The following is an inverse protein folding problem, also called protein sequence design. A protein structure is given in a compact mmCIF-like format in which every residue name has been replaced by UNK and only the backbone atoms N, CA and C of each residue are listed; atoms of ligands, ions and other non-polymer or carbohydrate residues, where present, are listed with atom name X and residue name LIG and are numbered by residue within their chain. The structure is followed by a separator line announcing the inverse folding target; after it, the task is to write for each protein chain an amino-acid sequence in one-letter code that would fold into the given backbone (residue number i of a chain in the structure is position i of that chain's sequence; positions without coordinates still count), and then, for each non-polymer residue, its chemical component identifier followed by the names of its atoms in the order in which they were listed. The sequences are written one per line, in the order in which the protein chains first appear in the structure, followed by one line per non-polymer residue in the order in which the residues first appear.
data_IF_547269586255
#
_entry.id   IF_547269586255
#
_cell.length_a   1.000
_cell.length_b   1.000
_cell.length_c   1.000
_cell.angle_alpha   90.00
_cell.angle_beta   90.00
_cell.angle_gamma   90.00
#
_symmetry.space_group_name_H-M   'P 1'
#
loop_
_entity.id
_entity.type
_entity.pdbx_description
1 polymer ?
#
# COMPACT_ATOMS: atom_id res chain seq x y z
N UNK A 1 9.63 16.76 -6.68
CA UNK A 1 9.71 15.52 -7.31
C UNK A 1 9.81 15.11 -8.53
N UNK A 2 10.89 14.24 -8.83
CA UNK A 2 11.55 14.63 -9.85
C UNK A 2 11.53 13.64 -10.83
N UNK A 3 11.99 14.37 -12.50
CA UNK A 3 11.51 13.67 -13.62
C UNK A 3 11.71 12.32 -13.65
N UNK A 4 12.22 12.12 -12.89
CA UNK A 4 12.55 10.40 -13.29
C UNK A 4 11.81 8.84 -13.03
N UNK A 5 10.26 9.68 -12.06
CA UNK A 5 9.53 8.92 -12.06
C UNK A 5 8.72 8.62 -13.09
N UNK A 6 8.50 9.72 -13.59
CA UNK A 6 7.84 10.39 -15.07
C UNK A 6 8.60 9.21 -16.30
N UNK A 7 9.79 9.04 -15.99
CA UNK A 7 11.00 8.75 -16.74
C UNK A 7 10.59 7.05 -16.82
N UNK A 8 10.47 6.51 -15.95
CA UNK A 8 10.89 5.08 -15.33
C UNK A 8 9.37 4.34 -15.52
N UNK A 9 8.29 4.52 -15.26
CA UNK A 9 6.62 4.61 -15.70
C UNK A 9 6.18 5.14 -17.37
N UNK A 10 7.39 4.98 -17.75
CA UNK A 10 7.38 5.61 -19.32
C UNK A 10 6.37 4.99 -20.30
N UNK A 11 5.74 3.87 -20.39
CA UNK A 11 4.70 3.65 -21.51
C UNK A 11 3.66 4.21 -21.04
N UNK A 12 3.23 5.53 -21.95
CA UNK A 12 2.11 6.67 -21.65
C UNK A 12 0.71 5.30 -21.61
N UNK A 13 0.52 4.45 -22.41
CA UNK A 13 -0.34 3.22 -22.95
C UNK A 13 -0.71 2.48 -21.44
N UNK A 14 0.55 2.22 -20.68
CA UNK A 14 0.17 1.38 -19.38
C UNK A 14 -0.93 1.93 -18.53
N UNK A 15 -1.67 1.26 -18.38
CA UNK A 15 -2.35 2.02 -17.09
C UNK A 15 -2.78 0.79 -16.05
N UNK A 16 -2.46 0.87 -15.03
CA UNK A 16 -3.04 0.33 -13.55
C UNK A 16 -4.19 0.48 -13.30
N UNK A 17 -4.98 -1.15 -13.06
CA UNK A 17 -6.44 -1.29 -12.57
C UNK A 17 -6.28 -1.76 -11.01
N UNK A 18 -5.30 -1.50 -10.50
CA UNK A 18 -4.81 -1.73 -9.00
C UNK A 18 -3.27 -0.69 -8.85
N UNK A 19 -3.42 0.18 -8.06
CA UNK A 19 -2.16 0.11 -7.31
C UNK A 19 -2.07 0.83 -6.10
N UNK A 20 -1.10 0.08 -5.38
CA UNK A 20 -0.59 -0.58 -3.88
C UNK A 20 0.24 1.06 -3.51
N UNK A 21 0.20 1.80 -2.71
CA UNK A 21 0.90 2.50 -2.14
C UNK A 21 1.61 2.32 -0.75
N UNK A 22 2.83 2.15 -0.64
CA UNK A 22 3.64 2.22 1.00
C UNK A 22 4.06 3.01 1.22
N UNK A 23 3.44 4.86 1.30
CA UNK A 23 4.35 5.85 1.27
C UNK A 23 5.45 6.13 2.90
N UNK A 24 6.96 6.29 2.38
CA UNK A 24 7.73 6.49 3.26
C UNK A 24 7.50 7.73 4.46
N UNK A 25 5.94 7.51 5.21
CA UNK A 25 5.86 8.69 6.06
C UNK A 25 6.83 9.08 6.98
N UNK A 26 6.34 10.51 7.32
CA UNK A 26 7.48 11.18 8.02
C UNK A 26 7.47 10.24 9.74
N UNK A 27 8.31 9.80 10.34
CA UNK A 27 8.73 9.76 11.43
C UNK A 27 9.52 10.24 12.39
N UNK A 28 9.85 10.63 13.76
CA UNK A 28 10.86 11.41 14.61
C UNK A 28 11.72 10.66 14.70
N UNK A 29 10.91 8.74 14.73
CA UNK A 29 12.34 7.38 14.77
C UNK A 29 13.13 7.76 13.50
N UNK A 30 12.95 7.99 12.30
CA UNK A 30 13.75 7.54 10.72
C UNK A 30 14.54 8.46 10.90
N UNK A 31 13.91 9.99 11.25
CA UNK A 31 15.14 11.03 11.28
C UNK A 31 15.91 10.93 11.86
N UNK A 32 16.16 10.35 12.68
CA UNK A 32 17.20 9.96 13.79
C UNK A 32 18.44 8.67 13.24
N UNK A 33 18.20 8.27 12.13
CA UNK A 33 18.32 6.92 11.64
C UNK A 33 19.50 7.55 10.27
N UNK A 34 18.78 8.84 9.83
CA UNK A 34 19.85 8.90 8.47
C UNK A 34 19.59 8.04 7.48
N UNK A 35 18.97 6.68 7.42
CA UNK A 35 18.98 5.62 6.23
C UNK A 35 18.00 6.09 5.64
N UNK A 36 16.54 6.66 5.69
CA UNK A 36 15.81 6.93 4.83
C UNK A 36 15.29 8.17 5.17
N UNK A 37 15.52 8.82 3.51
CA UNK A 37 14.30 10.34 3.26
C UNK A 37 13.02 10.31 3.57
N UNK A 38 12.17 10.76 4.20
CA UNK A 38 10.80 10.39 4.20
C UNK A 38 10.08 11.43 3.28
N UNK A 39 9.26 11.36 2.51
CA UNK A 39 8.77 12.10 2.04
C UNK A 39 7.74 13.17 2.83
N UNK A 40 7.70 14.44 2.22
CA UNK A 40 7.10 15.10 2.85
C UNK A 40 5.60 15.33 1.90
N UNK A 41 4.15 15.40 3.07
CA UNK A 41 2.95 15.64 2.34
C UNK A 41 2.57 16.36 0.56
N UNK A 42 3.56 17.17 0.17
CA UNK A 42 4.05 17.51 -0.97
C UNK A 42 4.74 16.92 -2.02
N UNK A 43 5.47 16.53 -1.69
CA UNK A 43 5.98 15.77 -2.49
C UNK A 43 5.15 14.19 -2.75
N UNK A 44 4.66 13.55 -1.76
CA UNK A 44 3.34 12.62 -1.80
C UNK A 44 2.38 12.78 -2.97
N UNK A 45 2.01 14.08 -2.94
CA UNK A 45 0.86 14.87 -3.34
C UNK A 45 1.11 14.67 -4.73
N UNK A 46 2.86 14.84 -5.41
CA UNK A 46 3.32 14.89 -6.72
C UNK A 46 3.39 13.50 -7.29
N UNK A 47 3.04 12.29 -6.57
CA UNK A 47 2.92 11.32 -7.19
C UNK A 47 1.32 10.86 -8.74
N UNK A 48 1.86 10.89 -9.59
CA UNK A 48 1.36 10.72 -11.01
C UNK A 48 -0.13 10.10 -10.89
N UNK A 49 -0.67 9.88 -9.84
CA UNK A 49 -1.54 8.45 -9.69
C UNK A 49 -2.37 8.14 -10.65
N UNK A 50 -3.40 9.73 -10.91
CA UNK A 50 -4.45 10.04 -11.63
C UNK A 50 -3.81 9.73 -13.33
N UNK A 51 -2.55 9.82 -13.56
CA UNK A 51 -2.21 9.65 -15.25
C UNK A 51 -1.83 8.22 -15.34
N UNK A 52 -1.69 7.23 -13.86
CA UNK A 52 -1.03 5.71 -14.16
C UNK A 52 -2.34 5.04 -13.93
N UNK A 53 -3.42 5.21 -13.48
CA UNK A 53 -4.74 4.66 -12.94
C UNK A 53 -5.06 4.44 -14.25
N UNK A 54 -5.94 3.17 -14.53
CA UNK A 54 -6.94 2.79 -15.73
C UNK A 54 -8.34 3.60 -14.95
N UNK A 55 -9.42 3.47 -15.61
CA UNK A 55 -10.52 3.69 -15.50
C UNK A 55 -10.94 2.98 -14.28
N UNK A 56 -11.91 3.28 -13.39
CA UNK A 56 -12.38 2.39 -12.16
C UNK A 56 -11.15 1.89 -11.47
N UNK A 57 -9.63 2.35 -11.17
CA UNK A 57 -8.37 1.91 -10.36
C UNK A 57 -8.91 1.71 -9.31
N UNK A 58 -8.84 1.04 -8.57
CA UNK A 58 -8.79 0.55 -6.81
C UNK A 58 -6.87 1.17 -6.37
N UNK A 59 -7.27 2.54 -5.51
CA UNK A 59 -5.53 2.15 -5.20
C UNK A 59 -5.81 2.39 -3.85
N UNK A 60 -4.71 1.53 -3.32
CA UNK A 60 -4.24 1.25 -1.56
C UNK A 60 -3.60 2.06 -1.17
N UNK A 61 -3.53 2.72 -0.36
CA UNK A 61 -3.15 3.02 0.86
C UNK A 61 -2.57 2.85 1.71
N UNK A 62 -1.27 2.14 2.41
CA UNK A 62 -0.54 1.64 3.47
C UNK A 62 -0.56 2.97 4.38
N UNK A 63 -1.48 2.87 5.62
CA UNK A 63 -1.29 4.74 6.35
C UNK A 63 -0.94 3.99 8.17
N UNK A 64 0.40 4.83 8.45
CA UNK A 64 0.86 4.27 10.10
C UNK A 64 -0.27 4.76 11.06
N UNK A 65 -0.99 4.37 12.11
CA UNK A 65 -1.78 4.37 13.56
C UNK A 65 -1.63 6.21 13.51
N UNK A 66 -0.97 6.77 13.07
CA UNK A 66 -1.01 8.24 13.24
C UNK A 66 -2.43 8.74 12.50
N UNK A 67 -3.32 9.77 13.65
CA UNK A 67 -4.08 9.82 12.63
C UNK A 67 -4.00 11.57 12.07
N UNK A 68 -2.91 11.97 11.89
CA UNK A 68 -2.50 12.66 11.40
C UNK A 68 -2.37 12.07 9.40
N UNK A 69 -1.89 11.23 9.16
CA UNK A 69 -1.14 10.44 7.62
C UNK A 69 -3.09 10.40 7.47
N UNK A 70 -3.94 9.29 8.54
CA UNK A 70 -5.27 9.19 7.92
C UNK A 70 -5.75 9.70 7.16
N UNK A 71 -6.21 11.21 8.19
CA UNK A 71 -6.50 12.70 7.81
C UNK A 71 -6.22 13.26 6.46
N UNK A 72 -4.72 12.99 6.44
CA UNK A 72 -3.92 13.72 5.58
C UNK A 72 -4.40 12.85 3.64
N UNK A 73 -4.63 11.41 4.02
CA UNK A 73 -4.97 10.62 3.02
C UNK A 73 -6.16 10.70 2.77
N UNK A 74 -7.51 10.70 3.46
CA UNK A 74 -8.84 10.92 2.99
C UNK A 74 -9.08 12.34 2.47
N UNK A 75 -8.72 13.58 3.02
CA UNK A 75 -9.02 14.41 3.07
C UNK A 75 -8.38 15.58 1.88
N UNK A 76 -7.08 15.14 1.79
CA UNK A 76 -6.71 16.00 1.22
C UNK A 76 -5.78 15.10 -0.18
N UNK A 77 -4.77 14.39 0.24
CA UNK A 77 -4.31 12.94 -1.16
C UNK A 77 -5.11 12.45 -1.75
N UNK A 78 -6.32 12.00 -1.62
CA UNK A 78 -7.15 11.16 -2.50
C UNK A 78 -8.20 12.27 -2.98
N UNK A 79 -8.88 13.27 -2.44
CA UNK A 79 -9.38 14.44 -2.90
C UNK A 79 -8.09 15.33 -4.00
N UNK A 80 -7.31 15.24 -3.83
CA UNK A 80 -5.92 15.61 -4.95
C UNK A 80 -5.57 14.99 -6.03
N UNK A 81 -6.04 13.51 -5.67
CA UNK A 81 -6.21 12.70 -7.07
C UNK A 81 -7.19 11.99 -7.77
N UNK A 82 -8.46 12.81 -7.64
CA UNK A 82 -9.26 12.57 -7.81
C UNK A 82 -9.69 11.36 -7.24
N UNK A 83 -9.46 10.56 -6.35
CA UNK A 83 -10.10 9.24 -5.92
C UNK A 83 -10.87 9.86 -4.46
N UNK A 84 -11.90 8.94 -4.81
CA UNK A 84 -12.69 8.59 -3.63
C UNK A 84 -12.49 7.19 -2.42
N UNK A 85 -12.56 7.71 -1.11
CA UNK A 85 -12.36 6.58 0.08
C UNK A 85 -13.64 6.16 -0.32
N UNK A 86 -13.33 4.33 0.06
CA UNK A 86 -14.81 3.51 -0.29
C UNK A 86 -14.75 2.98 1.26
N UNK A 87 -13.15 2.30 1.42
CA UNK A 87 -13.10 1.33 2.95
C UNK A 87 -11.81 1.90 3.64
N UNK A 88 -12.09 1.73 4.77
CA UNK A 88 -11.20 1.31 5.97
C UNK A 88 -10.32 0.13 6.32
N UNK A 89 -9.52 -0.60 5.50
CA UNK A 89 -9.32 -1.94 6.35
C UNK A 89 -7.81 -1.82 7.16
N UNK A 90 -7.83 -3.16 8.32
CA UNK A 90 -6.70 -3.34 9.20
C UNK A 90 -6.16 -4.42 8.89
N UNK A 91 -4.83 -4.48 8.46
CA UNK A 91 -4.11 -5.32 8.91
C UNK A 91 -3.70 -5.44 10.38
N UNK A 92 -4.03 -6.45 11.44
CA UNK A 92 -3.38 -7.08 12.71
C UNK A 92 -2.57 -8.18 12.31
N UNK A 93 -1.59 -7.93 13.43
CA UNK A 93 -0.28 -8.69 13.63
C UNK A 93 -0.28 -9.41 14.80
N UNK A 94 -0.19 -10.88 14.67
CA UNK A 94 -0.48 -11.84 15.58
C UNK A 94 1.00 -12.70 15.98
N UNK A 95 0.88 -13.16 17.03
CA UNK A 95 2.19 -14.54 17.26
C UNK A 95 1.56 -15.95 16.81
N UNK A 96 2.52 -16.35 16.35
CA UNK A 96 2.54 -18.55 16.19
C UNK A 96 1.33 -18.70 16.96
N UNK A 97 1.01 -17.88 18.13
CA UNK A 97 -0.09 -19.02 19.24
C UNK A 97 -1.09 -18.35 18.60
N UNK A 98 -1.21 -17.09 17.90
CA UNK A 98 -3.06 -16.44 17.91
C UNK A 98 -3.23 -14.92 18.66
N UNK A 99 -1.87 -14.85 19.39
CA UNK A 99 -2.38 -13.65 19.99
C UNK A 99 -1.89 -11.83 19.90
N UNK A 100 -2.27 -10.75 20.01
CA UNK A 100 -1.64 -9.77 19.48
C UNK A 100 -0.25 -9.62 19.79
N UNK A 101 0.74 -8.99 18.77
CA UNK A 101 2.17 -8.84 19.19
C UNK A 101 2.69 -7.57 19.78
N UNK A 102 1.38 -6.76 20.31
CA UNK A 102 1.08 -5.66 21.04
C UNK A 102 -0.61 -6.03 21.76
N UNK A 103 -0.37 -5.52 22.80
CA UNK A 103 -1.92 -4.82 23.56
C UNK A 103 -2.53 -3.94 22.53
N UNK A 104 -3.82 -4.45 21.89
CA UNK A 104 -4.75 -3.72 21.21
C UNK A 104 -5.01 -1.68 22.09
N UNK A 105 -4.99 -1.68 23.14
CA UNK A 105 -5.27 -0.44 23.70
C UNK A 105 -3.60 0.10 24.68
N UNK A 106 -2.56 -0.71 23.85
CA UNK A 106 -1.10 0.17 24.30
C UNK A 106 -1.34 1.76 23.43
N UNK A 107 -0.40 2.21 24.04
CA UNK A 107 -0.91 3.85 23.86
C UNK A 107 0.64 3.97 22.47
N UNK A 108 1.39 3.44 22.53
CA UNK A 108 2.56 3.58 21.74
C UNK A 108 2.39 2.71 20.72
N UNK A 109 2.08 1.61 20.92
CA UNK A 109 2.15 0.81 19.36
C UNK A 109 1.38 -0.34 19.83
N UNK A 110 0.58 0.02 18.09
CA UNK A 110 -0.61 -1.05 17.64
C UNK A 110 -0.56 -2.04 17.17
N UNK A 111 -0.91 -3.55 17.26
CA UNK A 111 -1.30 -4.48 17.14
C UNK A 111 -1.31 -4.11 15.47
N UNK A 112 -1.76 -3.31 14.59
CA UNK A 112 -2.57 -3.40 13.83
C UNK A 112 -1.84 -2.09 12.69
N UNK A 113 -1.88 -2.31 11.64
CA UNK A 113 -1.77 -0.79 10.55
C UNK A 113 -3.11 -0.85 9.18
N UNK A 114 -3.19 0.39 8.95
CA UNK A 114 -4.28 0.60 8.10
C UNK A 114 -4.04 0.78 6.89
N UNK A 115 -4.95 0.38 5.80
CA UNK A 115 -5.25 0.69 4.67
C UNK A 115 -6.63 1.37 4.18
N UNK A 116 -6.22 2.41 3.22
CA UNK A 116 -7.33 3.45 2.85
C UNK A 116 -7.41 2.73 1.75
N UNK A 117 -8.78 2.39 1.15
CA UNK A 117 -8.68 2.08 0.11
C UNK A 117 -9.62 2.87 -0.76
N UNK A 118 -9.84 3.28 -1.62
CA UNK A 118 -10.09 4.44 -2.63
C UNK A 118 -9.98 4.32 -3.81
N UNK A 119 -10.93 4.59 -4.64
CA UNK A 119 -11.75 4.70 -6.09
C UNK A 119 -11.18 5.42 -7.15
N UNK A 120 -10.42 5.21 -8.40
CA UNK A 120 -10.49 6.58 -9.18
C UNK A 120 -11.97 6.83 -9.89
N UNK A 121 -11.84 8.33 -9.18
CA UNK A 121 -13.80 8.97 -9.90
C UNK A 121 -13.32 9.21 -11.41
N UNK A 122 -13.69 8.84 -12.37
CA UNK A 122 -13.89 9.10 -13.52
C UNK A 122 -15.39 10.02 -13.60
N UNK A 123 -15.24 10.93 -14.93
CA UNK A 123 -16.28 11.76 -15.32
C UNK A 123 -17.22 10.87 -15.82
N UNK A 124 -17.28 9.88 -15.96
CA UNK A 124 -18.18 9.06 -16.80
C UNK A 124 -18.35 7.57 -16.15
N UNK A 125 -19.11 7.38 -15.19
CA UNK A 125 -19.21 6.04 -14.71
C UNK A 125 -19.63 5.35 -15.50
N UNK A 126 -19.11 4.33 -16.33
CA UNK A 126 -19.84 3.12 -17.82
C UNK A 126 -20.35 2.47 -16.15
N UNK A 127 -21.62 2.15 -16.43
CA UNK A 127 -22.61 1.72 -15.63
C UNK A 127 -22.07 -0.32 -15.74
N UNK A 128 -21.04 -0.59 -16.61
CA UNK A 128 -20.77 -1.89 -16.82
C UNK A 128 -19.59 -1.84 -15.98
N UNK A 129 -18.79 -1.01 -15.27
CA UNK A 129 -17.46 -1.01 -14.13
C UNK A 129 -17.83 -1.52 -12.92
N UNK A 130 -19.07 -0.57 -12.37
CA UNK A 130 -19.79 -1.19 -11.46
C UNK A 130 -20.86 -2.71 -11.39
N UNK A 131 -20.42 -3.09 -12.64
CA UNK A 131 -21.55 -4.56 -12.13
C UNK A 131 -20.51 -5.39 -12.29
N UNK A 132 -19.07 -5.15 -12.76
CA UNK A 132 -17.90 -6.35 -13.09
C UNK A 132 -17.05 -6.82 -11.70
N UNK A 133 -17.02 -5.45 -10.88
CA UNK A 133 -16.70 -6.05 -9.45
C UNK A 133 -17.44 -5.78 -8.22
N UNK A 134 -17.01 -7.17 -7.21
CA UNK A 134 -17.26 -6.88 -6.14
C UNK A 134 -17.53 -5.74 -4.82
N UNK A 135 -18.44 -5.87 -4.31
CA UNK A 135 -18.68 -4.58 -3.53
C UNK A 135 -17.57 -4.89 -2.61
N UNK A 136 -16.81 -3.48 -2.78
CA UNK A 136 -15.98 -3.62 -1.25
C UNK A 136 -16.44 -3.45 0.22
N UNK A 137 -16.00 -4.41 0.94
CA UNK A 137 -16.97 -4.39 2.12
C UNK A 137 -16.00 -3.01 2.91
N UNK A 138 -16.66 -2.20 3.82
CA UNK A 138 -16.34 -1.18 4.51
C UNK A 138 -15.48 -0.94 5.37
N UNK A 139 -15.36 -2.38 6.11
CA UNK A 139 -14.56 -2.75 6.82
C UNK A 139 -14.22 -4.26 6.63
N UNK A 140 -12.84 -4.36 6.71
CA UNK A 140 -11.89 -5.89 6.56
C UNK A 140 -10.60 -5.71 7.29
N UNK A 141 -11.00 -7.38 8.45
CA UNK A 141 -9.27 -7.12 8.71
C UNK A 141 -8.69 -8.59 8.19
N UNK A 142 -7.13 -8.02 7.88
CA UNK A 142 -6.30 -9.13 7.65
C UNK A 142 -5.45 -9.38 8.95
N UNK A 143 -5.09 -11.12 8.62
CA UNK A 143 -4.50 -11.13 10.59
C UNK A 143 -3.32 -11.80 9.71
N UNK A 144 -2.39 -11.91 9.99
CA UNK A 144 -0.92 -12.67 10.00
C UNK A 144 -0.01 -12.75 11.11
N UNK A 145 0.82 -13.28 11.03
CA UNK A 145 2.33 -13.22 11.25
C UNK A 145 3.23 -12.27 10.82
N UNK A 146 3.62 -11.34 11.43
CA UNK A 146 4.24 -10.20 10.39
C UNK A 146 5.66 -10.68 10.59
N UNK A 147 6.63 -10.72 9.27
CA UNK A 147 7.62 -11.13 8.91
C UNK A 147 8.76 -10.31 10.50
N UNK A 148 9.49 -10.73 10.66
CA UNK A 148 11.00 -10.17 11.89
C UNK A 148 11.42 -8.87 11.17
N UNK A 149 11.72 -8.88 9.73
CA UNK A 149 12.35 -7.83 9.20
C UNK A 149 11.46 -6.88 9.42
N UNK A 150 11.42 -5.06 9.76
CA UNK A 150 10.92 -4.17 9.86
C UNK A 150 10.44 -3.77 8.44
N UNK A 151 9.29 -3.23 8.58
CA UNK A 151 7.77 -3.07 8.26
C UNK A 151 7.82 -4.13 6.30
N UNK A 152 7.68 -4.75 6.72
CA UNK A 152 7.66 -6.00 5.49
C UNK A 152 6.19 -5.93 5.47
N UNK A 153 5.34 -5.82 4.44
CA UNK A 153 3.80 -5.75 4.24
C UNK A 153 3.38 -7.15 4.12
N UNK A 154 2.33 -7.44 4.64
CA UNK A 154 1.81 -9.01 3.38
C UNK A 154 1.42 -8.62 2.53
N UNK A 155 1.52 -9.43 1.07
CA UNK A 155 1.04 -9.30 -0.11
C UNK A 155 -0.57 -9.03 -0.16
N UNK A 156 -0.93 -8.05 -1.05
CA UNK A 156 -2.45 -8.00 -0.97
C UNK A 156 -2.66 -8.40 -2.08
N UNK A 157 -2.28 -9.16 -2.91
CA UNK A 157 -2.44 -9.82 -4.60
C UNK A 157 -3.65 -10.81 -3.82
N UNK A 158 -3.57 -11.64 -3.27
CA UNK A 158 -5.06 -12.60 -2.62
C UNK A 158 -6.04 -12.31 -1.93
N UNK A 159 -6.10 -10.79 -1.18
CA UNK A 159 -7.10 -9.82 -0.79
C UNK A 159 -7.84 -9.22 -1.52
N UNK A 160 -7.26 -8.89 -2.54
CA UNK A 160 -7.45 -7.91 -3.60
C UNK A 160 -8.42 -8.37 -5.22
N UNK A 161 -7.74 -9.94 -5.35
CA UNK A 161 -7.86 -10.48 -5.63
C UNK A 161 -9.68 -9.97 -6.41
N UNK A 162 -10.48 -10.89 -5.46
CA UNK A 162 -11.80 -10.72 -5.44
C UNK A 162 -12.59 -9.32 -6.16
N UNK A 163 -11.63 -8.11 -5.83
CA UNK A 163 -12.12 -6.79 -5.83
C UNK A 163 -11.72 -6.01 -7.51
N UNK A 164 -10.87 -6.33 -8.12
CA UNK A 164 -10.41 -6.24 -9.44
C UNK A 164 -10.41 -7.39 -10.46
N UNK A 165 -10.64 -6.48 -11.67
CA UNK A 165 -10.28 -7.81 -12.79
C UNK A 165 -9.30 -8.31 -12.92
N UNK A 166 -9.20 -9.71 -13.44
CA UNK A 166 -8.02 -10.81 -13.42
C UNK A 166 -6.86 -10.39 -13.94
N UNK A 167 -7.12 -9.70 -15.28
CA UNK A 167 -6.19 -9.25 -16.11
C UNK A 167 -6.18 -8.05 -16.17
N UNK A 168 -5.99 -6.98 -15.39
CA UNK A 168 -5.53 -5.80 -15.08
C UNK A 168 -4.01 -5.68 -14.49
N UNK A 169 -3.11 -4.72 -14.94
CA UNK A 169 -2.15 -4.35 -14.64
C UNK A 169 -1.96 -3.86 -13.14
N UNK A 170 -0.89 -4.19 -12.29
CA UNK A 170 -0.94 -4.14 -10.73
C UNK A 170 0.17 -2.86 -10.82
N UNK A 171 0.62 -2.41 -9.71
CA UNK A 171 1.78 -1.13 -9.28
C UNK A 171 1.64 -1.32 -8.05
N UNK A 172 3.03 -1.33 -7.31
CA UNK A 172 3.48 -1.21 -6.15
C UNK A 172 4.41 -0.14 -6.04
N UNK A 173 4.08 0.93 -5.33
CA UNK A 173 4.45 2.28 -5.32
C UNK A 173 5.64 1.90 -3.45
N UNK A 174 6.64 2.38 -3.53
CA UNK A 174 7.70 2.20 -2.93
C UNK A 174 8.05 0.62 -2.48
N UNK A 175 7.81 -0.15 -3.47
CA UNK A 175 8.03 -1.32 -3.50
C UNK A 175 9.27 -1.52 -2.87
N UNK A 176 9.35 -2.92 -1.61
CA UNK A 176 10.63 -3.21 -0.72
C UNK A 176 10.92 -5.13 -1.70
N UNK A 177 9.99 -5.25 -2.24
CA UNK A 177 9.84 -6.93 -2.76
C UNK A 177 9.04 -6.75 -3.91
N UNK A 178 9.78 -7.61 -4.82
CA UNK A 178 9.16 -7.82 -6.06
C UNK A 178 7.88 -9.08 -6.13
N UNK A 179 6.45 -8.83 -6.41
CA UNK A 179 5.35 -9.21 -6.86
C UNK A 179 5.16 -10.07 -7.88
N UNK A 180 4.72 -10.98 -7.97
CA UNK A 180 4.18 -12.01 -9.07
C UNK A 180 3.45 -11.23 -9.97
N UNK A 181 3.81 -10.61 -10.86
CA UNK A 181 2.38 -10.31 -12.21
C UNK A 181 2.19 -8.75 -11.44
N UNK A 182 2.77 -8.19 -10.92
CA UNK A 182 3.15 -6.38 -10.44
C UNK A 182 4.53 -6.09 -11.04
N UNK A 183 3.92 -4.61 -11.61
CA UNK A 183 4.93 -3.67 -11.62
C UNK A 183 5.61 -3.14 -9.95
N UNK A 184 6.97 -3.27 -9.79
CA UNK A 184 7.56 -2.87 -8.40
C UNK A 184 7.95 -1.66 -8.56
N UNK A 185 7.69 -0.48 -7.79
CA UNK A 185 8.88 0.97 -7.93
C UNK A 185 9.00 1.16 -6.70
N UNK A 186 10.13 1.47 -6.50
CA UNK A 186 11.11 2.07 -5.31
C UNK A 186 12.71 2.32 -5.03
N UNK A 187 13.48 2.67 -4.29
CA UNK A 187 14.65 2.84 -4.06
C UNK A 187 14.86 1.24 -3.53
N UNK A 188 13.97 0.29 -3.19
CA UNK A 188 14.31 -1.05 -2.61
C UNK A 188 13.75 -1.86 -3.14
N UNK A 189 13.61 -1.99 -4.57
CA UNK A 189 12.28 -3.33 -4.87
C UNK A 189 12.94 -4.40 -4.69
N UNK A 190 14.47 -4.64 -4.43
CA UNK A 190 15.05 -5.80 -4.66
C UNK A 190 15.36 -6.10 -3.13
N UNK A 191 14.93 -5.58 -2.04
CA UNK A 191 15.74 -5.56 -0.48
C UNK A 191 15.00 -7.18 0.10
N UNK A 192 13.90 -7.16 -0.26
CA UNK A 192 13.90 -8.66 0.72
C UNK A 192 13.94 -9.84 -0.45
N UNK A 193 14.57 -9.94 -1.56
CA UNK A 193 14.97 -11.11 -2.54
C UNK A 193 16.17 -11.76 -2.05
N UNK A 194 16.84 -11.63 -1.70
CA UNK A 194 17.70 -12.00 -0.68
C UNK A 194 17.47 -13.44 -0.04
N UNK A 195 18.82 -14.63 -0.26
CA UNK A 195 18.33 -15.68 -0.10
C UNK A 195 18.07 -15.68 1.49
N UNK A 196 18.95 -15.15 2.34
CA UNK A 196 18.73 -15.34 3.61
C UNK A 196 17.51 -14.91 4.49
N UNK A 197 16.50 -13.83 3.67
CA UNK A 197 15.33 -13.92 3.75
C UNK A 197 14.16 -15.03 3.49
N UNK A 198 14.62 -16.16 2.71
CA UNK A 198 13.80 -16.85 2.07
C UNK A 198 13.41 -18.46 3.09
N UNK A 199 15.24 -18.41 3.93
CA UNK A 199 15.58 -19.32 4.84
C UNK A 199 15.23 -18.97 6.45
N UNK A 200 14.61 -20.04 7.01
CA UNK A 200 14.58 -20.19 8.16
C UNK A 200 15.85 -19.77 9.08
N UNK A 201 16.04 -18.92 9.82
CA UNK A 201 17.16 -19.01 10.92
C UNK A 201 17.43 -20.82 11.23
N UNK A 202 18.65 -21.17 11.00
CA UNK A 202 18.66 -22.60 11.58
C UNK A 202 18.48 -22.26 12.83
N UNK A 203 17.77 -23.53 13.27
CA UNK A 203 17.09 -23.82 14.53
C UNK A 203 18.75 -24.06 15.37
N UNK A 204 19.46 -23.40 15.67
CA UNK A 204 20.85 -23.46 16.49
C UNK A 204 20.09 -23.49 18.30
N UNK A 205 20.59 -24.72 18.33
CA UNK A 205 20.67 -25.69 19.64
C UNK A 205 20.07 -24.43 21.02
#
# INVERSE_FOLDING_TARGET
MDTWMKASLQDPDKKYGLIVIDPPWENKSVKRSKRYNSLSPLEIKQLPIPALAAPDCLVITWVTNRQKHLRFVKEELYPHWSVRSVAEWHWVKITQAGEFVFPIDSVHKKPYEILVVGRLVTSSPSREFEAASRPIPEHKIIVSVPCSLHSHKPPLSEVLKEFVKPDVERLELFARNLQPGWTSWGNEVLKFQHMDYLIPPETGK
#
